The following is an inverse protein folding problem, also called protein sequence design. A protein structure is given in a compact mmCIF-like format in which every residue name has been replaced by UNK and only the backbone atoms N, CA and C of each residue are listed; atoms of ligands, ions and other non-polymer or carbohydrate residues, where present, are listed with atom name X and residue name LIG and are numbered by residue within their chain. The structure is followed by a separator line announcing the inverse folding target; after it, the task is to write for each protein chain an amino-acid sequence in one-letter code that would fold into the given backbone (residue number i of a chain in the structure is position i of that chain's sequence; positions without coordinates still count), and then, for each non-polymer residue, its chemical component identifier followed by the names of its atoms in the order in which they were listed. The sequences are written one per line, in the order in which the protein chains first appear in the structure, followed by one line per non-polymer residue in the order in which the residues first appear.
data_IF_984489494178
#
_entry.id   IF_984489494178
#
_cell.length_a   1.000
_cell.length_b   1.000
_cell.length_c   1.000
_cell.angle_alpha   90.00
_cell.angle_beta   90.00
_cell.angle_gamma   90.00
#
_symmetry.space_group_name_H-M   'P 1'
#
loop_
_entity.id
_entity.type
_entity.pdbx_description
1 polymer ?
#
# COMPACT_ATOMS: atom_id res chain seq x y z
N UNK A 1 10.89 21.57 15.14
CA UNK A 1 9.73 21.10 16.20
C UNK A 1 8.76 20.59 16.59
N UNK A 2 7.96 20.02 15.28
CA UNK A 2 6.74 19.08 14.89
C UNK A 2 7.25 17.62 15.46
N UNK A 3 8.28 17.53 15.36
CA UNK A 3 8.65 16.09 15.91
C UNK A 3 9.05 15.82 17.47
N UNK A 4 9.38 16.65 18.68
CA UNK A 4 9.56 16.62 19.97
C UNK A 4 7.89 16.80 20.56
N UNK A 5 7.81 15.73 21.05
CA UNK A 5 6.44 15.98 22.22
C UNK A 5 6.96 16.02 23.28
N UNK A 6 6.65 17.13 24.37
CA UNK A 6 6.93 17.97 25.54
C UNK A 6 5.57 17.27 26.68
N UNK A 7 6.16 16.74 27.89
CA UNK A 7 5.10 17.00 28.91
C UNK A 7 4.45 15.42 28.56
N UNK A 8 5.03 14.29 28.06
CA UNK A 8 3.86 13.52 27.23
C UNK A 8 3.58 12.19 28.41
N UNK A 9 4.71 11.93 29.12
CA UNK A 9 3.92 11.13 30.06
C UNK A 9 4.92 11.72 31.79
N UNK A 10 5.71 13.10 31.85
CA UNK A 10 6.04 13.66 33.18
C UNK A 10 5.67 15.23 32.96
N UNK A 11 5.43 15.92 33.53
CA UNK A 11 5.67 17.68 33.77
C UNK A 11 7.61 17.76 33.23
N UNK A 12 8.06 18.72 32.18
CA UNK A 12 8.64 18.89 31.69
C UNK A 12 9.52 18.04 31.15
N UNK A 13 9.15 16.50 30.58
CA UNK A 13 9.90 15.86 29.86
C UNK A 13 10.12 16.28 28.68
N UNK A 14 10.85 15.61 27.08
CA UNK A 14 10.18 15.57 26.10
C UNK A 14 11.05 14.39 25.45
N UNK A 15 10.22 14.05 24.52
CA UNK A 15 10.02 12.78 23.79
C UNK A 15 10.64 12.85 22.35
N UNK A 16 11.10 12.42 21.36
CA UNK A 16 11.49 12.49 19.88
C UNK A 16 10.62 11.75 19.60
N UNK A 17 9.23 11.61 18.87
CA UNK A 17 8.74 11.02 17.81
C UNK A 17 9.26 10.22 16.61
N UNK A 18 9.26 9.73 16.94
CA UNK A 18 10.43 8.80 15.67
C UNK A 18 9.20 8.12 14.16
N UNK A 19 7.85 8.29 14.27
CA UNK A 19 7.12 7.84 13.64
C UNK A 19 6.87 6.12 14.02
N UNK A 20 7.61 5.23 14.70
CA UNK A 20 7.44 4.04 14.61
C UNK A 20 6.96 2.97 15.71
N UNK A 21 6.07 2.31 15.05
CA UNK A 21 5.51 1.55 15.59
C UNK A 21 5.59 0.62 16.20
N UNK A 22 5.93 0.03 17.14
CA UNK A 22 6.57 -1.45 18.02
C UNK A 22 6.21 -2.35 18.10
N UNK A 23 6.05 -3.60 18.35
CA UNK A 23 5.38 -4.51 19.26
C UNK A 23 6.89 -5.60 20.14
N UNK A 24 6.37 -5.79 21.10
CA UNK A 24 7.23 -6.56 22.04
C UNK A 24 6.75 -8.02 21.65
N UNK A 25 7.95 -8.31 21.72
CA UNK A 25 7.70 -9.95 21.06
C UNK A 25 8.65 -10.83 21.80
N UNK A 26 8.32 -11.74 22.16
CA UNK A 26 8.59 -13.52 23.07
C UNK A 26 9.58 -14.17 21.90
N UNK A 27 10.86 -13.40 22.28
CA UNK A 27 11.72 -14.70 21.32
C UNK A 27 12.36 -15.80 21.62
N UNK A 28 11.80 -16.65 22.81
CA UNK A 28 12.36 -17.70 23.53
C UNK A 28 13.66 -18.09 24.49
N UNK A 29 14.35 -16.79 24.01
CA UNK A 29 15.83 -16.98 24.21
C UNK A 29 16.06 -15.62 24.91
N UNK A 30 16.21 -15.43 26.25
CA UNK A 30 15.94 -13.98 26.67
C UNK A 30 16.79 -13.78 27.71
N UNK A 31 18.02 -13.30 28.22
CA UNK A 31 18.43 -12.55 29.43
C UNK A 31 17.00 -11.92 30.35
N UNK A 32 16.22 -12.19 30.34
CA UNK A 32 15.01 -11.43 30.93
C UNK A 32 14.81 -10.33 30.45
N UNK A 33 14.90 -9.84 29.06
CA UNK A 33 15.11 -8.24 28.03
C UNK A 33 13.99 -8.22 27.57
N UNK A 34 12.87 -7.15 27.45
CA UNK A 34 12.08 -7.58 26.36
C UNK A 34 12.82 -7.31 25.20
N UNK A 35 12.48 -7.91 23.99
CA UNK A 35 12.43 -7.57 22.41
C UNK A 35 11.17 -6.96 21.85
N UNK A 36 11.58 -5.53 20.70
CA UNK A 36 10.87 -5.13 20.56
C UNK A 36 10.70 -5.30 18.75
N UNK A 37 10.32 -5.63 18.44
CA UNK A 37 10.11 -5.68 16.52
C UNK A 37 9.21 -4.53 15.78
N UNK A 38 9.87 -3.73 15.17
CA UNK A 38 9.61 -2.59 13.87
C UNK A 38 8.37 -3.20 13.15
N UNK A 39 7.47 -2.77 13.79
CA UNK A 39 5.53 -3.11 12.88
C UNK A 39 5.39 -2.36 12.02
N UNK A 40 5.51 -0.81 12.04
CA UNK A 40 5.09 0.20 10.82
C UNK A 40 5.58 0.99 11.18
N UNK A 41 5.98 2.03 10.22
CA UNK A 41 5.67 3.70 10.19
C UNK A 41 4.56 4.14 10.63
N UNK A 42 3.72 5.70 12.03
CA UNK A 42 3.01 6.01 11.80
C UNK A 42 2.63 6.72 10.74
N UNK A 43 1.96 6.62 9.59
CA UNK A 43 1.75 7.40 8.16
C UNK A 43 1.57 6.78 7.36
N UNK A 44 2.94 5.47 7.11
CA UNK A 44 2.70 4.26 6.46
C UNK A 44 1.53 3.43 6.23
N UNK A 45 0.15 3.82 6.69
CA UNK A 45 -0.91 3.33 6.60
C UNK A 45 -2.09 3.69 6.01
N UNK A 46 -3.01 3.40 5.61
CA UNK A 46 -4.05 3.72 5.39
C UNK A 46 -5.01 2.61 6.00
N UNK A 47 -6.53 3.88 5.68
CA UNK A 47 -7.51 3.64 6.80
C UNK A 47 -8.84 2.94 4.90
N UNK A 48 -9.41 1.77 5.12
CA UNK A 48 -9.93 1.01 3.89
C UNK A 48 -11.40 0.51 4.90
N UNK A 49 -12.80 1.16 4.23
CA UNK A 49 -13.94 0.18 4.97
C UNK A 49 -13.88 -0.04 6.48
N UNK A 50 -13.21 1.05 7.29
CA UNK A 50 -13.14 1.14 8.50
C UNK A 50 -12.11 0.24 9.12
N UNK A 51 -11.20 -0.80 8.07
CA UNK A 51 -10.28 -1.11 8.93
C UNK A 51 -8.68 -0.60 8.10
N UNK A 52 -7.66 -0.38 9.49
CA UNK A 52 -6.49 -0.36 9.39
C UNK A 52 -5.37 -1.05 8.45
N UNK A 53 -5.19 -0.38 7.27
CA UNK A 53 -3.88 -1.65 6.66
C UNK A 53 -2.70 -0.82 6.72
N UNK A 54 -1.91 -1.75 6.89
CA UNK A 54 -0.01 -1.55 6.22
C UNK A 54 -0.03 -1.46 5.08
N UNK A 55 0.58 -0.13 4.86
CA UNK A 55 1.43 -0.53 2.74
C UNK A 55 3.14 -1.17 3.32
N UNK A 56 3.36 -1.75 4.19
CA UNK A 56 4.79 -2.52 4.67
C UNK A 56 4.50 -4.04 4.80
N UNK A 57 3.00 -4.27 5.12
CA UNK A 57 2.75 -5.42 5.64
C UNK A 57 2.23 -5.86 3.87
N UNK A 58 1.38 -5.38 3.64
CA UNK A 58 1.09 -5.99 2.18
C UNK A 58 2.23 -5.85 0.96
N UNK A 59 2.45 -4.75 1.17
CA UNK A 59 4.05 -5.14 0.47
C UNK A 59 4.93 -5.85 0.49
N UNK A 60 5.07 -6.78 1.71
CA UNK A 60 6.14 -7.62 1.63
C UNK A 60 5.79 -8.49 1.36
N UNK A 61 4.15 -8.60 1.25
CA UNK A 61 3.22 -10.09 0.69
C UNK A 61 3.24 -9.84 -0.73
N UNK A 62 3.34 -8.73 -1.22
CA UNK A 62 3.19 -8.55 -2.73
C UNK A 62 4.87 -9.00 -3.43
N UNK A 63 5.75 -8.34 -2.93
CA UNK A 63 7.06 -8.93 -3.12
C UNK A 63 7.54 -10.26 -3.15
N UNK A 64 7.06 -10.91 -2.00
CA UNK A 64 6.96 -12.58 -2.45
C UNK A 64 6.61 -12.79 -3.71
N UNK A 65 6.59 -12.48 -4.34
CA UNK A 65 5.38 -12.89 -5.84
C UNK A 65 6.69 -12.88 -6.64
N UNK A 66 7.10 -14.52 -7.71
CA UNK A 66 7.77 -14.28 -8.28
C UNK A 66 7.94 -13.59 -9.55
N UNK A 67 7.07 -12.75 -9.74
CA UNK A 67 7.15 -12.11 -11.05
C UNK A 67 7.15 -10.60 -10.70
N UNK A 68 7.46 -10.24 -9.11
CA UNK A 68 7.76 -8.74 -8.47
C UNK A 68 9.15 -8.73 -8.07
N UNK A 69 9.69 -7.49 -8.74
CA UNK A 69 10.86 -6.91 -8.26
C UNK A 69 10.86 -6.25 -7.03
N UNK A 70 9.96 -5.50 -7.11
CA UNK A 70 9.64 -4.22 -6.41
C UNK A 70 7.97 -3.57 -6.55
N UNK A 71 7.67 -3.28 -4.90
CA UNK A 71 6.28 -2.50 -4.97
C UNK A 71 6.13 -1.26 -3.93
N UNK A 72 5.38 -0.45 -4.39
CA UNK A 72 5.00 0.71 -3.39
C UNK A 72 3.35 0.69 -3.09
N UNK A 73 3.18 0.76 -2.05
CA UNK A 73 1.91 0.24 -1.44
C UNK A 73 1.42 1.98 -0.97
N UNK A 74 0.48 2.10 -1.04
CA UNK A 74 -0.10 3.33 -0.78
C UNK A 74 -1.27 3.32 -0.96
N UNK A 75 -2.39 4.49 0.18
CA UNK A 75 -3.89 4.29 0.15
C UNK A 75 -4.18 6.00 -1.48
N UNK A 76 -5.43 5.51 -2.33
CA UNK A 76 -5.97 6.65 -2.74
C UNK A 76 -7.53 7.12 -2.31
N UNK A 77 -7.77 7.79 -2.61
CA UNK A 77 -9.19 8.28 -2.75
C UNK A 77 -9.87 7.66 -4.04
N UNK A 78 -11.02 7.13 -3.38
CA UNK A 78 -12.30 6.59 -4.36
C UNK A 78 -13.61 7.55 -3.95
N UNK A 79 -14.39 8.02 -4.54
CA UNK A 79 -15.38 8.47 -4.53
C UNK A 79 -16.57 8.15 -4.15
N UNK A 80 -17.50 8.22 -2.82
CA UNK A 80 -18.11 7.64 -1.92
C UNK A 80 -17.85 6.38 -1.54
N UNK A 81 -16.86 6.06 -1.14
CA UNK A 81 -16.09 5.44 -0.03
C UNK A 81 -15.93 5.40 0.94
N UNK A 82 -15.34 4.61 1.96
CA UNK A 82 -15.08 4.88 3.31
C UNK A 82 -13.66 5.15 3.50
N UNK A 83 -12.77 6.23 3.99
CA UNK A 83 -11.31 6.09 3.77
C UNK A 83 -10.58 6.26 2.69
N UNK A 84 -9.14 5.42 2.17
CA UNK A 84 -8.85 5.53 1.13
C UNK A 84 -8.71 3.89 0.79
N UNK A 85 -8.70 3.17 -0.48
CA UNK A 85 -8.95 2.52 -1.54
C UNK A 85 -6.73 1.52 -1.59
N UNK A 86 -6.86 0.83 -1.25
CA UNK A 86 -5.17 0.23 -1.16
C UNK A 86 -4.86 0.55 -3.10
N UNK A 87 -3.67 0.92 -3.12
CA UNK A 87 -3.07 1.19 -4.53
C UNK A 87 -1.57 0.14 -4.88
N UNK A 88 -1.57 -0.03 -5.70
CA UNK A 88 -0.12 -1.01 -5.07
C UNK A 88 0.95 -0.54 -6.53
N UNK A 89 1.90 0.28 -6.63
CA UNK A 89 2.69 0.15 -7.65
C UNK A 89 3.79 -0.56 -7.56
N UNK A 90 3.49 -1.34 -9.11
CA UNK A 90 4.41 -2.46 -9.22
C UNK A 90 5.26 -2.52 -10.08
N UNK A 91 6.81 -3.11 -9.59
CA UNK A 91 7.74 -3.30 -10.89
C UNK A 91 8.05 -4.64 -10.93
N UNK A 92 7.97 -4.99 -12.53
CA UNK A 92 8.29 -6.63 -12.88
C UNK A 92 9.50 -6.85 -12.50
N UNK A 93 10.03 -8.47 -12.36
CA UNK A 93 10.94 -9.04 -11.95
C UNK A 93 11.99 -8.73 -13.75
N UNK A 94 12.88 -8.92 -13.82
CA UNK A 94 14.07 -9.08 -15.02
C UNK A 94 13.17 -9.92 -15.52
N UNK A 95 13.03 -9.87 -17.16
CA UNK A 95 12.94 -11.13 -17.83
C UNK A 95 11.09 -11.13 -17.92
N UNK A 96 10.41 -10.60 -17.41
CA UNK A 96 8.87 -10.39 -17.06
C UNK A 96 8.25 -9.47 -17.85
N UNK A 97 7.88 -9.46 -19.23
CA UNK A 97 7.24 -9.11 -19.91
C UNK A 97 5.89 -8.61 -20.07
N UNK A 98 5.28 -9.51 -19.32
CA UNK A 98 3.58 -9.07 -18.43
C UNK A 98 3.40 -9.71 -17.24
N UNK A 99 2.43 -8.80 -16.61
CA UNK A 99 2.26 -9.70 -15.04
C UNK A 99 1.08 -10.74 -15.34
N UNK A 100 1.46 -12.21 -14.73
CA UNK A 100 0.00 -12.89 -15.14
C UNK A 100 -1.01 -12.79 -13.65
N UNK A 101 -1.97 -12.19 -14.18
CA UNK A 101 -3.10 -11.45 -13.16
C UNK A 101 -3.26 -12.58 -12.59
N UNK A 102 -3.55 -13.69 -13.11
CA UNK A 102 -4.59 -14.69 -12.37
C UNK A 102 -3.61 -15.15 -11.35
N UNK A 103 -2.25 -15.94 -11.49
CA UNK A 103 -1.71 -16.19 -10.73
C UNK A 103 -1.37 -14.92 -9.63
N UNK A 104 -1.07 -13.64 -9.95
CA UNK A 104 -1.09 -12.58 -8.62
C UNK A 104 -1.97 -12.51 -8.14
N UNK A 105 -3.42 -13.00 -8.72
CA UNK A 105 -4.55 -12.82 -7.86
C UNK A 105 -4.67 -13.62 -6.72
N UNK A 106 -4.06 -14.95 -7.41
CA UNK A 106 -4.72 -16.08 -6.27
C UNK A 106 -3.30 -15.67 -4.89
N UNK A 107 -2.20 -15.49 -5.30
CA UNK A 107 -1.09 -15.51 -4.27
C UNK A 107 -1.52 -14.11 -3.07
N UNK A 108 -2.10 -12.86 -3.87
CA UNK A 108 -2.54 -11.92 -2.74
C UNK A 108 -3.84 -12.26 -1.92
N UNK A 109 -4.66 -13.04 -3.09
CA UNK A 109 -6.01 -13.39 -2.08
C UNK A 109 -6.09 -14.68 -1.33
N UNK A 110 -5.02 -15.12 -1.49
CA UNK A 110 -4.51 -16.78 -0.07
C UNK A 110 -3.68 -16.18 0.92
N UNK A 111 -3.36 -14.69 0.44
CA UNK A 111 -2.76 -14.21 1.71
C UNK A 111 -3.09 -13.36 2.60
N UNK A 112 -3.64 -12.40 1.93
CA UNK A 112 -4.38 -10.85 2.74
C UNK A 112 -5.53 -11.38 2.69
N UNK A 113 -6.22 -10.67 4.12
CA UNK A 113 -7.83 -10.49 4.29
C UNK A 113 -8.33 -9.57 3.12
N UNK A 114 -9.28 -9.88 2.59
CA UNK A 114 -10.19 -8.84 1.99
C UNK A 114 -9.96 -7.81 1.61
N UNK A 115 -10.09 -6.84 2.92
CA UNK A 115 -9.87 -5.50 3.32
C UNK A 115 -8.45 -4.88 3.23
N UNK A 116 -7.65 -5.54 2.79
CA UNK A 116 -6.02 -4.89 2.81
C UNK A 116 -5.42 -5.40 1.44
N UNK A 117 -6.24 -6.23 0.45
CA UNK A 117 -5.78 -6.35 -0.78
C UNK A 117 -5.87 -5.20 -1.65
N UNK A 118 -4.87 -4.28 -2.45
CA UNK A 118 -5.04 -3.50 -2.96
C UNK A 118 -6.31 -3.63 -4.31
N UNK A 119 -6.93 -2.99 -4.31
CA UNK A 119 -8.13 -2.47 -5.18
C UNK A 119 -7.64 -1.82 -6.35
N UNK A 120 -6.13 -1.38 -6.46
CA UNK A 120 -5.44 -0.93 -8.16
C UNK A 120 -3.95 -1.39 -8.16
N UNK A 121 -3.71 -1.60 -9.40
CA UNK A 121 -2.55 -2.12 -9.43
C UNK A 121 -2.07 -1.30 -10.47
N UNK A 122 -0.59 -0.86 -10.51
CA UNK A 122 -0.14 0.00 -11.49
C UNK A 122 1.11 -0.63 -12.04
N UNK A 123 1.50 -0.79 -13.07
CA UNK A 123 2.87 -1.72 -14.02
C UNK A 123 3.77 -0.46 -14.20
N UNK A 124 4.60 -0.07 -13.58
CA UNK A 124 5.75 0.61 -13.98
C UNK A 124 6.81 0.40 -14.81
N UNK A 125 6.77 0.57 -15.92
CA UNK A 125 7.74 0.31 -17.17
C UNK A 125 9.15 1.29 -16.61
N UNK A 126 9.50 1.48 -15.76
CA UNK A 126 10.72 2.09 -15.42
C UNK A 126 10.44 2.82 -13.96
N UNK A 127 11.21 2.61 -12.61
CA UNK A 127 11.39 3.01 -11.62
C UNK A 127 11.63 4.27 -11.82
N UNK A 128 10.95 5.81 -12.71
CA UNK A 128 11.72 6.93 -12.34
C UNK A 128 12.76 6.79 -11.50
N UNK A 129 14.03 6.84 -11.76
CA UNK A 129 15.01 7.03 -10.69
C UNK A 129 15.39 8.90 -10.39
N UNK A 130 14.55 9.69 -10.53
CA UNK A 130 14.57 11.15 -10.61
C UNK A 130 14.45 11.35 -9.02
N UNK A 131 15.65 12.20 -8.23
CA UNK A 131 15.33 13.21 -7.10
C UNK A 131 14.75 12.83 -6.18
N UNK A 132 14.86 11.82 -4.95
CA UNK A 132 14.47 11.80 -3.87
C UNK A 132 13.15 10.79 -4.30
N UNK A 133 13.26 9.39 -3.26
CA UNK A 133 12.08 8.44 -3.04
C UNK A 133 10.68 9.14 -2.58
N UNK A 134 11.00 10.64 -2.48
CA UNK A 134 9.77 11.13 -1.73
C UNK A 134 8.90 11.82 -2.50
N UNK A 135 9.35 12.38 -3.67
CA UNK A 135 8.66 12.99 -4.53
C UNK A 135 7.71 11.91 -5.25
N UNK A 136 8.64 11.12 -5.06
CA UNK A 136 7.88 9.59 -6.57
C UNK A 136 6.36 9.49 -5.81
N UNK A 137 6.65 9.13 -4.56
CA UNK A 137 5.17 8.53 -3.68
C UNK A 137 4.48 9.93 -3.86
N UNK A 138 4.58 11.36 -3.48
CA UNK A 138 3.76 12.38 -3.60
C UNK A 138 3.11 12.40 -4.96
N UNK A 139 3.82 12.10 -6.00
CA UNK A 139 3.00 11.93 -7.26
C UNK A 139 2.70 10.94 -7.84
N UNK A 140 2.96 9.48 -7.29
CA UNK A 140 2.16 8.49 -7.60
C UNK A 140 0.29 8.88 -6.53
N UNK A 141 0.69 9.30 -5.58
CA UNK A 141 -0.88 9.73 -4.91
C UNK A 141 -1.68 10.13 -5.58
N UNK A 142 -0.97 11.49 -6.23
CA UNK A 142 -1.78 12.65 -6.80
C UNK A 142 -1.96 12.13 -8.23
N UNK A 143 -1.38 11.13 -9.00
CA UNK A 143 -1.79 10.49 -10.11
C UNK A 143 -3.28 9.31 -9.84
N UNK A 144 -2.93 8.45 -8.87
CA UNK A 144 -3.85 7.76 -8.54
C UNK A 144 -4.03 6.41 -9.80
N UNK A 145 -5.39 5.95 -9.78
CA UNK A 145 -5.73 5.25 -10.86
C UNK A 145 -6.34 6.04 -12.42
N UNK A 146 -5.83 7.41 -12.20
CA UNK A 146 -6.58 8.23 -13.43
C UNK A 146 -5.82 8.11 -14.42
N UNK A 147 -6.74 7.08 -15.62
CA UNK A 147 -6.35 6.93 -16.92
C UNK A 147 -5.58 8.36 -17.78
N UNK A 148 -6.11 9.71 -17.30
CA UNK A 148 -5.78 10.25 -18.56
C UNK A 148 -4.07 11.08 -17.52
N UNK A 149 -3.69 10.65 -16.78
CA UNK A 149 -2.55 11.41 -16.25
C UNK A 149 -1.53 9.97 -16.05
N UNK A 150 -1.73 9.32 -16.37
CA UNK A 150 -1.00 7.42 -16.54
C UNK A 150 -0.90 7.02 -17.69
N UNK A 151 0.40 6.53 -17.94
CA UNK A 151 0.48 5.51 -19.73
C UNK A 151 0.51 4.29 -18.82
N UNK A 152 1.00 4.23 -17.83
CA UNK A 152 1.62 2.51 -16.73
C UNK A 152 0.39 1.95 -16.90
N UNK A 153 0.22 0.49 -17.53
CA UNK A 153 -0.84 -0.22 -17.40
C UNK A 153 -1.63 -0.22 -16.05
N UNK A 154 -3.11 -0.31 -15.99
CA UNK A 154 -3.59 -0.10 -14.62
C UNK A 154 -4.84 -1.22 -14.59
N UNK A 155 -4.67 -2.16 -13.75
CA UNK A 155 -5.77 -2.38 -13.31
C UNK A 155 -6.47 -2.55 -12.16
N UNK A 156 -7.28 -3.59 -11.84
CA UNK A 156 -8.58 -3.45 -10.82
C UNK A 156 -9.29 -4.64 -9.80
N UNK A 157 -9.29 -4.84 -8.93
CA UNK A 157 -10.36 -5.52 -8.43
C UNK A 157 -11.44 -5.27 -8.30
N UNK A 158 -12.54 -5.80 -9.24
CA UNK A 158 -13.85 -5.43 -8.94
C UNK A 158 -14.24 -5.60 -7.68
N UNK A 159 -15.70 -5.14 -6.67
CA UNK A 159 -16.16 -5.60 -5.38
C UNK A 159 -16.95 -6.98 -6.12
N UNK A 160 -16.83 -8.04 -5.64
CA UNK A 160 -16.90 -9.41 -5.22
C UNK A 160 -16.04 -10.27 -6.04
N UNK A 161 -15.01 -9.58 -7.17
CA UNK A 161 -14.39 -10.40 -7.73
C UNK A 161 -12.61 -10.76 -6.75
N UNK A 162 -12.64 -12.28 -7.52
CA UNK A 162 -11.14 -12.37 -6.80
C UNK A 162 -10.36 -12.66 -7.68
N UNK A 163 -10.07 -11.58 -8.95
CA UNK A 163 -9.28 -11.67 -10.04
C UNK A 163 -9.61 -10.22 -10.54
N UNK A 164 -7.81 -9.44 -10.43
CA UNK A 164 -7.47 -7.99 -11.72
C UNK A 164 -7.68 -8.62 -12.88
N UNK A 165 -8.36 -7.05 -13.38
CA UNK A 165 -8.61 -6.95 -14.46
C UNK A 165 -8.29 -5.79 -15.08
N UNK A 166 -7.90 -5.36 -16.51
CA UNK A 166 -7.53 -4.52 -17.03
C UNK A 166 -8.77 -3.30 -16.34
N UNK A 167 -8.13 -2.16 -16.34
CA UNK A 167 -8.54 -0.82 -15.76
C UNK A 167 -9.26 -0.19 -17.01
N UNK A 168 -10.47 0.11 -17.47
CA UNK A 168 -11.17 0.43 -18.85
C UNK A 168 -11.69 1.74 -18.08
N UNK A 169 -11.63 2.27 -19.70
CA UNK A 169 -12.51 3.33 -19.20
C UNK A 169 -14.00 3.49 -18.97
N UNK A 170 -14.22 2.81 -19.31
CA UNK A 170 -16.02 2.70 -18.43
C UNK A 170 -16.40 2.83 -17.02
N UNK A 171 -15.31 1.74 -16.77
CA UNK A 171 -15.26 1.44 -15.27
C UNK A 171 -14.36 2.50 -14.32
N UNK A 172 -13.82 2.56 -14.79
CA UNK A 172 -13.01 4.37 -14.33
C UNK A 172 -13.99 5.25 -14.29
N UNK A 173 -14.71 5.68 -15.31
CA UNK A 173 -16.06 6.75 -15.09
C UNK A 173 -16.67 6.23 -14.46
N UNK A 174 -17.30 4.98 -13.88
CA UNK A 174 -17.82 4.04 -13.13
C UNK A 174 -17.58 4.69 -11.67
N UNK A 175 -16.47 4.51 -11.51
CA UNK A 175 -15.44 4.76 -9.95
C UNK A 175 -15.63 5.96 -9.58
N UNK A 176 -15.42 6.97 -10.67
CA UNK A 176 -15.13 8.67 -10.59
C UNK A 176 -16.77 9.62 -10.21
N UNK A 177 -18.00 8.60 -11.08
CA UNK A 177 -19.47 8.73 -10.72
C UNK A 177 -19.80 8.48 -9.43
N UNK A 178 -18.72 7.35 -8.86
CA UNK A 178 -19.02 6.80 -7.22
C UNK A 178 -20.25 5.73 -7.40
N UNK A 179 -20.30 5.29 -8.42
CA UNK A 179 -21.20 4.15 -8.86
C UNK A 179 -20.60 2.61 -9.12
N UNK A 180 -19.16 2.42 -9.09
CA UNK A 180 -18.54 1.37 -9.09
C UNK A 180 -19.09 0.09 -8.18
N UNK A 181 -19.72 0.34 -6.91
CA UNK A 181 -19.85 -0.57 -6.08
C UNK A 181 -18.76 -0.69 -4.81
N UNK A 182 -17.94 0.24 -4.81
CA UNK A 182 -16.90 0.14 -3.55
C UNK A 182 -17.58 0.66 -2.17
#
# INVERSE_FOLDING_TARGET
EKKILRGAFKPGDAWFNTGDLMKIVDVGFTMGLPHYQFVDRVGDTFRWKSENVSTNEVGEIINAHPQIAFCNVYGVEVPRADGRAGMAALSLAEGVAQLDLASFSAHVCGQLPAYARPVFLRIQRELETTGTFKLVKGELRNQAYDLEQVTDALYVMKPGANQYEALDAEFAARIRNGTAGF
#
